data_IF_637645443118
#
_entry.id   IF_637645443118
#
_cell.length_a   1.000
_cell.length_b   1.000
_cell.length_c   1.000
_cell.angle_alpha   90.00
_cell.angle_beta   90.00
_cell.angle_gamma   90.00
#
_symmetry.space_group_name_H-M   'P 1'
#
loop_
_entity.id
_entity.type
_entity.pdbx_description
1 polymer ?
#
# COMPACT_ATOMS: atom_id res chain seq x y z
N UNK A 1 20.31 -9.60 -5.55
CA UNK A 1 19.98 -10.61 -4.50
C UNK A 1 18.99 -10.69 -5.53
N UNK A 2 18.39 -12.39 -5.44
CA UNK A 2 17.49 -12.86 -6.35
C UNK A 2 16.32 -12.49 -5.97
N UNK A 3 15.46 -11.59 -6.98
CA UNK A 3 14.16 -11.40 -6.57
C UNK A 3 13.14 -12.28 -5.49
N UNK A 4 13.38 -13.41 -5.57
CA UNK A 4 12.98 -14.62 -4.77
C UNK A 4 12.76 -14.04 -3.28
N UNK A 5 14.06 -13.85 -2.79
CA UNK A 5 14.48 -13.54 -1.43
C UNK A 5 13.80 -12.50 -0.71
N UNK A 6 13.70 -11.04 -1.81
CA UNK A 6 13.18 -9.88 -1.69
C UNK A 6 11.70 -10.08 -1.38
N UNK A 7 11.10 -10.81 -2.55
CA UNK A 7 9.72 -11.13 -2.34
C UNK A 7 9.37 -12.02 -0.80
N UNK A 8 10.33 -12.86 -0.67
CA UNK A 8 9.98 -13.49 0.69
C UNK A 8 9.55 -12.76 1.91
N UNK A 9 11.04 -11.16 2.19
CA UNK A 9 11.14 -10.43 3.38
C UNK A 9 10.21 -9.49 3.78
N UNK A 10 9.67 -9.11 1.80
CA UNK A 10 8.65 -7.98 1.75
C UNK A 10 7.42 -8.84 2.15
N UNK A 11 6.83 -10.47 2.25
CA UNK A 11 5.60 -10.86 2.27
C UNK A 11 6.08 -10.94 3.86
N UNK A 12 6.82 -11.07 4.88
CA UNK A 12 7.03 -11.06 6.32
C UNK A 12 6.71 -9.97 6.53
N UNK A 13 6.89 -8.61 6.01
CA UNK A 13 6.93 -7.07 6.44
C UNK A 13 7.42 -6.56 6.33
N UNK A 14 8.87 -6.91 5.77
CA UNK A 14 9.83 -5.91 5.48
C UNK A 14 9.45 -4.37 4.63
N UNK A 15 9.87 -3.65 4.98
CA UNK A 15 9.48 -2.26 3.86
C UNK A 15 10.49 -2.14 3.27
N UNK A 16 11.60 -2.45 3.76
CA UNK A 16 13.25 -1.76 2.99
C UNK A 16 12.66 -2.70 1.77
N UNK A 17 12.58 -4.38 1.83
CA UNK A 17 12.37 -5.31 0.60
C UNK A 17 11.36 -4.92 -0.18
N UNK A 18 9.90 -4.39 0.28
CA UNK A 18 9.10 -3.87 -0.74
C UNK A 18 9.12 -2.64 -1.50
N UNK A 19 10.20 -1.80 -0.57
CA UNK A 19 10.53 -0.70 -1.45
C UNK A 19 10.87 -1.27 -2.96
N UNK A 20 12.27 -2.01 -2.62
CA UNK A 20 12.99 -2.45 -3.99
C UNK A 20 12.10 -3.08 -4.88
N UNK A 21 11.00 -4.20 -4.36
CA UNK A 21 10.03 -4.07 -5.42
C UNK A 21 9.25 -3.31 -5.83
N UNK A 22 8.96 -2.36 -4.95
CA UNK A 22 8.18 -1.02 -5.77
C UNK A 22 9.12 -0.30 -7.00
N UNK A 23 10.11 -0.06 -6.35
CA UNK A 23 11.22 0.84 -7.22
C UNK A 23 11.41 -0.14 -8.83
N UNK A 24 11.35 -1.39 -8.64
CA UNK A 24 11.49 -2.67 -9.96
C UNK A 24 10.58 -2.04 -10.79
N UNK A 25 9.30 -2.62 -10.02
CA UNK A 25 7.96 -2.70 -11.29
C UNK A 25 7.13 -1.74 -10.99
N UNK A 26 7.61 -0.61 -10.80
CA UNK A 26 6.61 0.85 -10.35
C UNK A 26 6.24 1.19 -12.32
N UNK A 27 7.08 1.31 -12.89
CA UNK A 27 6.45 1.63 -14.46
C UNK A 27 6.13 0.58 -15.18
N UNK A 28 6.03 -0.44 -14.69
CA UNK A 28 5.68 -2.12 -15.70
C UNK A 28 4.29 -1.88 -14.97
N UNK A 29 3.84 -1.74 -13.43
CA UNK A 29 2.57 -1.22 -13.26
C UNK A 29 1.61 -0.08 -13.81
N UNK A 30 2.61 0.55 -14.03
CA UNK A 30 1.96 1.93 -14.63
C UNK A 30 1.72 2.13 -16.18
N UNK A 31 2.48 0.98 -16.85
CA UNK A 31 2.64 0.63 -18.14
C UNK A 31 1.04 0.03 -18.35
N UNK A 32 1.14 -1.04 -16.89
CA UNK A 32 -0.38 -2.03 -17.41
C UNK A 32 -1.07 -1.07 -17.42
N UNK A 33 -1.62 0.00 -16.68
CA UNK A 33 -2.29 1.01 -16.10
C UNK A 33 -2.99 1.13 -17.40
N UNK A 34 -1.76 2.07 -17.99
CA UNK A 34 -1.92 3.27 -19.14
C UNK A 34 -2.39 2.25 -20.10
N UNK A 35 -1.94 1.09 -20.49
CA UNK A 35 -2.40 0.23 -21.61
C UNK A 35 -3.75 -0.46 -21.52
N UNK A 36 -4.37 -0.08 -20.49
CA UNK A 36 -6.21 0.11 -20.38
C UNK A 36 -7.06 0.88 -20.34
N UNK A 37 -6.38 2.21 -19.73
CA UNK A 37 -7.20 3.42 -19.12
C UNK A 37 -6.93 4.57 -20.02
N UNK A 38 -5.76 4.37 -20.94
CA UNK A 38 -5.32 5.63 -21.85
C UNK A 38 -4.93 6.96 -21.34
N UNK A 39 -4.68 7.12 -19.74
CA UNK A 39 -4.92 8.70 -19.43
C UNK A 39 -3.48 8.45 -18.51
N UNK A 40 -2.55 8.85 -18.21
CA UNK A 40 -1.14 8.99 -18.01
C UNK A 40 -1.60 9.11 -16.12
N UNK A 41 -2.42 10.32 -15.97
CA UNK A 41 -2.38 10.73 -14.27
C UNK A 41 -3.16 9.65 -14.00
N UNK A 42 -4.48 9.20 -13.81
CA UNK A 42 -4.64 8.30 -13.50
C UNK A 42 -3.73 6.90 -13.69
N UNK A 43 -3.44 6.38 -14.56
CA UNK A 43 -2.77 5.22 -14.36
C UNK A 43 -1.32 5.13 -13.33
N UNK A 44 -0.86 6.39 -13.19
CA UNK A 44 -0.07 6.46 -11.63
C UNK A 44 -0.82 6.44 -10.92
N UNK A 45 -1.94 6.90 -10.14
CA UNK A 45 -2.74 6.56 -9.15
C UNK A 45 -3.65 5.07 -9.06
N UNK A 46 -3.62 4.43 -10.18
CA UNK A 46 -4.22 2.65 -10.50
C UNK A 46 -2.75 2.23 -10.24
N UNK A 47 -1.55 2.16 -10.82
CA UNK A 47 -0.39 1.98 -10.32
C UNK A 47 -0.20 2.24 -8.32
N UNK A 48 -0.14 3.03 -7.93
CA UNK A 48 0.41 3.36 -6.59
C UNK A 48 -0.79 2.69 -5.65
N UNK A 49 -2.12 2.76 -6.10
CA UNK A 49 -3.10 1.80 -5.20
C UNK A 49 -2.62 0.15 -5.65
N UNK A 50 -2.67 -0.44 -7.08
CA UNK A 50 -2.28 -1.72 -6.69
C UNK A 50 -0.81 -2.10 -6.09
N UNK A 51 0.14 -1.27 -5.63
CA UNK A 51 0.80 -1.42 -4.90
C UNK A 51 0.67 -1.57 -3.01
N UNK A 52 -0.45 -0.46 -3.02
CA UNK A 52 -1.30 -0.64 -1.45
C UNK A 52 -2.01 -1.65 -0.86
N UNK A 53 -2.79 -2.39 -2.84
CA UNK A 53 -3.34 -3.32 -2.46
C UNK A 53 -2.40 -4.79 -2.46
N UNK A 54 -1.08 -5.09 -3.01
CA UNK A 54 -0.53 -5.74 -2.91
C UNK A 54 0.28 -5.98 -1.55
N UNK A 55 0.59 -4.85 -1.29
CA UNK A 55 0.69 -4.76 0.16
C UNK A 55 0.29 -5.75 0.90
N UNK A 56 -1.12 -4.90 1.07
CA UNK A 56 -2.02 -5.77 2.28
C UNK A 56 -2.62 -7.18 1.98
N UNK A 57 -2.39 -7.42 0.85
CA UNK A 57 -2.61 -8.75 0.33
C UNK A 57 -1.52 -9.62 0.14
N UNK A 58 -0.55 -9.05 0.46
CA UNK A 58 1.25 -10.13 0.39
C UNK A 58 1.02 -11.26 0.73
N UNK A 59 0.61 -11.60 1.67
CA UNK A 59 0.35 -13.13 2.52
C UNK A 59 -0.84 -13.97 1.63
N UNK A 60 -1.40 -13.53 0.58
CA UNK A 60 -1.97 -14.61 -0.71
C UNK A 60 -1.30 -14.75 -1.80
N UNK A 61 0.31 -13.89 -1.39
CA UNK A 61 0.95 -14.56 -2.67
C UNK A 61 2.17 -15.94 -2.34
N UNK A 62 1.84 -16.93 -2.87
CA UNK A 62 2.18 -18.27 -2.32
C UNK A 62 3.59 -18.70 -2.90
N UNK A 63 3.70 -17.81 -3.99
CA UNK A 63 4.89 -18.32 -5.03
C UNK A 63 5.40 -16.87 -5.41
N UNK A 64 6.67 -16.79 -4.46
CA UNK A 64 7.10 -15.63 -4.82
C UNK A 64 8.18 -15.48 -5.83
N UNK A 65 8.21 -16.45 -7.24
CA UNK A 65 9.05 -16.26 -8.69
C UNK A 65 7.42 -15.73 -8.98
N UNK A 66 6.81 -15.27 -8.45
CA UNK A 66 5.49 -14.85 -9.58
C UNK A 66 5.13 -13.49 -9.15
N UNK A 67 5.60 -12.69 -8.31
CA UNK A 67 5.21 -11.60 -7.71
C UNK A 67 5.14 -10.12 -9.27
N UNK A 68 5.73 -10.45 -10.17
CA UNK A 68 5.66 -9.43 -10.96
C UNK A 68 4.12 -9.85 -11.65
N UNK A 69 4.28 -11.24 -11.93
CA UNK A 69 2.42 -11.44 -12.78
C UNK A 69 1.22 -11.67 -11.70
N UNK A 70 1.50 -11.65 -10.36
CA UNK A 70 0.35 -11.71 -9.69
C UNK A 70 0.27 -9.85 -9.15
N UNK A 71 1.15 -9.09 -9.41
CA UNK A 71 0.60 -7.82 -9.20
C UNK A 71 0.73 -7.15 -10.67
N UNK A 72 1.08 -7.65 -11.79
CA UNK A 72 0.43 -7.49 -13.03
C UNK A 72 -1.36 -7.82 -12.56
N UNK A 73 -2.03 -8.68 -12.70
CA UNK A 73 -3.17 -8.75 -12.18
C UNK A 73 -3.83 -8.09 -11.28
N UNK A 74 -3.37 -7.73 -10.22
CA UNK A 74 -3.99 -6.65 -9.43
C UNK A 74 -4.19 -5.64 -10.22
N UNK A 75 -3.14 -4.77 -10.90
CA UNK A 75 -3.10 -3.71 -11.20
C UNK A 75 -3.81 -3.59 -12.66
N UNK A 76 -4.09 -4.52 -13.73
CA UNK A 76 -5.22 -4.88 -14.47
C UNK A 76 -6.98 -4.82 -13.89
N UNK A 77 -6.64 -5.44 -13.18
CA UNK A 77 -8.45 -5.48 -12.39
C UNK A 77 -8.63 -4.31 -12.26
N UNK A 78 -7.60 -3.40 -11.12
CA UNK A 78 -8.04 -2.20 -10.55
C UNK A 78 -8.47 -1.51 -11.89
N UNK A 79 -7.64 -1.62 -12.96
CA UNK A 79 -7.51 -0.49 -14.66
C UNK A 79 -9.22 -0.63 -15.13
N UNK A 80 -9.10 -2.06 -15.16
CA UNK A 80 -10.84 -2.34 -15.55
C UNK A 80 -12.07 -2.05 -14.97
N UNK A 81 -11.56 -2.15 -13.29
CA UNK A 81 -12.86 -2.21 -12.41
C UNK A 81 -12.91 0.19 -12.18
N UNK A 82 -12.05 0.48 -12.37
CA UNK A 82 -11.93 1.99 -12.76
C UNK A 82 -12.69 2.47 -14.09
N UNK A 83 -12.19 1.68 -15.50
CA UNK A 83 -12.99 1.91 -16.33
C UNK A 83 -14.68 1.71 -16.06
N UNK A 84 -14.81 0.50 -15.87
CA UNK A 84 -16.42 0.06 -15.61
C UNK A 84 -16.98 1.34 -14.26
N UNK A 85 -16.54 1.59 -13.57
CA UNK A 85 -16.63 2.95 -12.91
C UNK A 85 -17.24 4.07 -13.33
N UNK A 86 -16.06 4.74 -14.09
CA UNK A 86 -16.17 5.57 -15.05
C UNK A 86 -17.28 5.63 -16.30
N UNK A 87 -17.45 4.51 -16.87
CA UNK A 87 -18.47 4.43 -17.51
C UNK A 87 -20.71 4.18 -17.31
N UNK A 88 -20.60 3.61 -16.19
CA UNK A 88 -22.04 3.77 -15.42
C UNK A 88 -22.28 5.68 -15.23
N UNK A 89 -23.62 5.01 -15.86
CA UNK A 89 -24.16 6.80 -16.44
C UNK A 89 -23.97 7.73 -15.06
N UNK A 90 -23.61 8.19 -14.77
CA UNK A 90 -23.50 9.21 -13.81
C UNK A 90 -24.93 10.54 -13.83
N UNK A 91 -26.00 10.24 -13.14
CA UNK A 91 -26.78 11.01 -13.18
C UNK A 91 -26.12 11.65 -12.85
N UNK A 92 -25.95 13.04 -13.07
CA UNK A 92 -25.43 14.92 -13.30
C UNK A 92 -24.25 14.83 -11.80
N UNK A 93 -23.22 15.22 -12.51
CA UNK A 93 -22.32 16.45 -12.13
C UNK A 93 -21.50 16.91 -12.87
N UNK A 94 -21.67 17.65 -14.11
CA UNK A 94 -20.83 18.29 -14.48
C UNK A 94 -20.00 19.14 -14.32
N UNK A 95 -19.18 19.09 -13.47
CA UNK A 95 -18.06 20.78 -12.79
C UNK A 95 -16.14 20.04 -13.62
N UNK A 96 -16.20 20.76 -14.57
CA UNK A 96 -14.84 20.53 -14.97
C UNK A 96 -14.20 21.92 -14.47
N UNK A 97 -13.35 21.18 -13.65
CA UNK A 97 -12.17 22.25 -12.91
C UNK A 97 -11.15 22.50 -13.88
N UNK A 98 -10.86 23.47 -14.21
CA UNK A 98 -10.00 24.39 -14.78
C UNK A 98 -9.04 24.97 -13.93
N UNK A 99 -7.87 23.91 -14.20
CA UNK A 99 -6.77 24.39 -12.70
C UNK A 99 -6.42 25.13 -14.11
N UNK A 100 -5.43 26.86 -13.84
CA UNK A 100 -4.84 26.95 -14.60
C UNK A 100 -3.48 26.56 -14.18
N UNK A 101 -2.54 26.57 -14.95
CA UNK A 101 -0.87 25.99 -14.90
C UNK A 101 -0.19 26.98 -15.63
N UNK A 102 0.78 27.95 -15.11
CA UNK A 102 1.50 29.09 -16.00
C UNK A 102 2.59 28.17 -16.91
N UNK A 103 1.76 27.63 -17.91
CA UNK A 103 3.14 26.92 -18.82
C UNK A 103 2.45 27.51 -20.28
N UNK A 104 3.13 28.05 -21.39
CA UNK A 104 2.62 28.27 -22.28
C UNK A 104 1.22 27.90 -23.37
N UNK A 105 -0.11 28.58 -23.45
CA UNK A 105 -1.15 27.42 -23.96
C UNK A 105 -0.86 26.67 -25.41
N UNK A 106 0.07 27.20 -26.10
CA UNK A 106 0.13 26.94 -27.13
C UNK A 106 1.19 25.23 -27.05
N UNK A 107 2.29 25.08 -26.26
CA UNK A 107 2.86 24.37 -26.22
C UNK A 107 1.88 22.97 -25.42
N UNK A 108 1.31 23.52 -24.33
CA UNK A 108 0.56 22.53 -23.86
C UNK A 108 -0.49 21.80 -24.61
N UNK A 109 -1.22 23.00 -25.51
CA UNK A 109 -1.84 22.18 -26.59
C UNK A 109 -1.28 20.61 -27.92
N UNK A 110 -0.31 21.27 -28.00
CA UNK A 110 0.53 20.44 -29.20
C UNK A 110 0.89 18.91 -28.20
N UNK A 111 1.31 19.38 -27.01
CA UNK A 111 1.66 18.18 -26.44
C UNK A 111 0.24 17.40 -26.23
N UNK A 112 -0.54 17.74 -26.01
CA UNK A 112 -1.94 16.75 -25.29
C UNK A 112 -2.56 16.14 -26.20
N UNK A 113 -2.60 16.98 -28.09
CA UNK A 113 -3.40 16.54 -29.49
C UNK A 113 -1.97 15.17 -29.77
N UNK A 114 -1.17 15.63 -29.46
CA UNK A 114 0.28 14.42 -29.47
C UNK A 114 -0.24 13.14 -28.76
N UNK A 115 -0.44 13.07 -27.83
CA UNK A 115 -0.96 12.05 -26.67
C UNK A 115 -2.31 11.81 -27.13
N UNK A 116 -3.11 12.30 -27.22
CA UNK A 116 -4.62 11.73 -27.86
C UNK A 116 -4.32 10.99 -29.04
N UNK A 117 -3.35 11.62 -30.64
CA UNK A 117 -2.95 10.65 -31.41
C UNK A 117 -2.47 9.26 -31.25
N UNK A 118 -1.38 9.39 -30.18
CA UNK A 118 -0.48 8.09 -29.69
C UNK A 118 -1.65 7.34 -29.03
N UNK A 119 -2.75 7.73 -28.24
CA UNK A 119 -3.57 7.04 -27.64
C UNK A 119 -4.57 6.39 -28.57
N UNK A 120 -5.10 6.69 -29.96
CA UNK A 120 -5.48 6.73 -30.51
C UNK A 120 -5.10 5.61 -31.41
N UNK A 121 -3.48 5.31 -31.87
CA UNK A 121 -3.14 4.79 -32.16
C UNK A 121 -3.05 3.24 -31.46
N UNK A 122 -2.37 3.24 -30.19
CA UNK A 122 -2.72 2.66 -29.21
C UNK A 122 -3.57 1.55 -29.08
N UNK A 123 -5.17 2.49 -29.19
CA UNK A 123 -6.54 1.93 -29.12
C UNK A 123 -7.20 0.95 -30.49
N UNK A 124 -6.33 1.37 -31.63
CA UNK A 124 -6.02 0.61 -32.91
C UNK A 124 -6.33 -1.24 -32.58
N UNK A 125 -5.34 -1.32 -31.84
CA UNK A 125 -4.65 -2.60 -31.66
C UNK A 125 -5.19 -3.17 -30.26
N UNK A 126 -5.39 -4.42 -30.72
CA UNK A 126 -6.02 -5.77 -29.49
C UNK A 126 -5.44 -5.39 -28.35
N UNK A 127 -6.07 -5.04 -27.25
CA UNK A 127 -5.70 -5.48 -25.84
C UNK A 127 -4.06 -6.34 -25.70
N UNK A 128 -3.90 -7.41 -26.06
CA UNK A 128 -2.48 -8.21 -25.80
C UNK A 128 -1.22 -7.42 -27.40
N UNK A 129 -1.80 -6.67 -27.31
CA UNK A 129 -0.92 -5.93 -28.54
C UNK A 129 -0.06 -4.66 -27.95
N UNK A 130 -1.21 -4.02 -27.74
CA UNK A 130 -1.16 -2.70 -27.15
C UNK A 130 -0.51 -3.36 -25.38
N UNK A 131 -0.93 -3.82 -24.58
CA UNK A 131 -0.44 -3.85 -23.85
C UNK A 131 1.55 -4.30 -23.62
N UNK A 132 1.90 -5.36 -24.58
CA UNK A 132 3.13 -5.33 -24.84
C UNK A 132 4.12 -4.26 -25.16
N UNK A 133 3.96 -3.76 -26.32
CA UNK A 133 4.04 -2.55 -26.92
C UNK A 133 3.66 -0.96 -25.73
N UNK A 134 3.48 -0.95 -25.17
CA UNK A 134 3.28 -0.14 -23.61
C UNK A 134 4.09 -0.16 -22.71
N UNK A 135 4.02 -1.53 -22.23
CA UNK A 135 5.70 -2.37 -21.65
C UNK A 135 6.75 -1.52 -21.96
N UNK A 136 6.84 -2.09 -23.57
CA UNK A 136 8.25 -2.35 -23.83
C UNK A 136 8.65 -0.84 -23.96
N UNK A 137 7.57 -0.21 -23.96
CA UNK A 137 8.51 1.49 -24.27
C UNK A 137 8.46 2.30 -22.51
N UNK A 138 7.21 2.61 -22.18
CA UNK A 138 7.17 2.83 -20.81
C UNK A 138 8.30 2.52 -19.58
N UNK A 139 7.57 1.04 -20.13
CA UNK A 139 8.68 0.34 -18.50
C UNK A 139 9.76 0.06 -18.91
N UNK A 140 10.86 -0.26 -19.93
CA UNK A 140 11.82 -0.17 -20.18
C UNK A 140 12.53 -1.74 -20.28
N UNK A 141 11.17 -2.36 -19.90
CA UNK A 141 11.32 -3.82 -19.67
C UNK A 141 11.89 -4.82 -21.30
N UNK A 142 12.66 -5.47 -21.53
CA UNK A 142 13.29 -6.25 -22.27
C UNK A 142 12.08 -7.55 -22.60
N UNK A 143 12.07 -7.87 -23.86
CA UNK A 143 11.07 -8.71 -23.72
C UNK A 143 10.76 -10.16 -22.88
N UNK A 144 12.15 -10.27 -22.18
CA UNK A 144 12.28 -11.26 -21.34
C UNK A 144 11.60 -11.30 -20.21
N UNK A 145 11.80 -10.15 -19.58
CA UNK A 145 11.28 -9.13 -18.02
C UNK A 145 9.78 -9.17 -18.50
N UNK A 146 9.22 -8.71 -19.74
CA UNK A 146 7.85 -8.27 -20.27
C UNK A 146 6.92 -9.80 -19.84
N UNK A 147 7.94 -11.14 -20.60
CA UNK A 147 7.34 -12.38 -20.76
C UNK A 147 7.36 -13.04 -19.07
N UNK A 148 8.15 -12.76 -18.19
CA UNK A 148 7.94 -12.95 -16.97
C UNK A 148 6.78 -12.28 -16.09
N UNK A 149 6.76 -10.80 -16.32
CA UNK A 149 6.03 -10.03 -15.65
C UNK A 149 4.73 -10.50 -16.38
N UNK A 150 4.14 -10.54 -17.10
CA UNK A 150 2.77 -10.86 -17.81
C UNK A 150 2.46 -12.81 -17.75
N UNK A 151 3.42 -13.41 -17.52
CA UNK A 151 3.07 -15.06 -17.08
C UNK A 151 2.72 -15.39 -18.68
N UNK A 152 3.26 -14.76 -19.56
CA UNK A 152 3.59 -15.79 -20.85
C UNK A 152 5.00 -15.51 -21.61
N UNK A 153 5.09 -16.76 -22.53
CA UNK A 153 6.05 -17.04 -23.29
C UNK A 153 6.68 -15.69 -24.00
N UNK A 154 8.82 -15.86 -23.72
CA UNK A 154 9.06 -15.21 -24.71
C UNK A 154 9.14 -15.17 -26.12
N UNK A 155 8.27 -16.25 -26.95
CA UNK A 155 8.07 -16.52 -28.22
C UNK A 155 6.50 -15.29 -28.42
N UNK A 156 5.72 -15.48 -27.65
CA UNK A 156 4.66 -15.15 -27.53
C UNK A 156 4.63 -13.17 -27.52
N UNK A 157 6.42 -13.07 -26.60
CA UNK A 157 6.20 -11.44 -26.74
C UNK A 157 6.53 -10.97 -28.06
N UNK A 158 8.02 -11.68 -28.18
CA UNK A 158 8.54 -11.04 -29.54
C UNK A 158 7.32 -11.12 -30.99
N UNK A 159 6.79 -12.28 -30.68
CA UNK A 159 5.65 -12.44 -31.65
C UNK A 159 4.64 -11.16 -31.89
N UNK A 160 4.26 -11.04 -30.59
CA UNK A 160 3.33 -9.21 -30.42
C UNK A 160 4.01 -7.92 -30.32
N UNK A 161 5.19 -7.88 -30.07
CA UNK A 161 6.04 -6.76 -30.33
C UNK A 161 5.99 -6.67 -31.98
N UNK A 162 6.19 -7.50 -32.96
CA UNK A 162 6.32 -7.43 -34.36
C UNK A 162 5.01 -7.63 -34.63
N UNK A 163 4.16 -7.89 -34.44
CA UNK A 163 2.90 -7.75 -34.52
C UNK A 163 2.03 -6.32 -34.71
N UNK A 164 2.81 -5.57 -33.47
CA UNK A 164 2.22 -4.26 -33.42
C UNK A 164 2.75 -3.36 -34.26
N UNK A 165 3.93 -3.64 -34.68
CA UNK A 165 5.09 -2.94 -35.79
C UNK A 165 4.41 -2.76 -36.73
N UNK A 166 4.08 -3.88 -37.61
CA UNK A 166 3.23 -3.95 -38.32
C UNK A 166 1.67 -3.27 -38.67
N UNK A 167 1.46 -3.33 -37.45
CA UNK A 167 -0.11 -3.04 -37.53
C UNK A 167 -0.05 -1.32 -37.32
N UNK A 168 1.00 -0.82 -36.48
CA UNK A 168 1.68 0.71 -36.91
C UNK A 168 2.47 0.89 -37.65
N UNK A 169 1.88 1.27 -38.37
CA UNK A 169 2.75 2.41 -40.10
C UNK A 169 4.08 2.80 -39.37
N UNK A 170 4.87 2.54 -39.97
CA UNK A 170 6.32 2.90 -39.36
C UNK A 170 6.51 4.56 -38.24
N UNK A 171 5.54 5.25 -39.21
CA UNK A 171 6.04 6.35 -38.40
C UNK A 171 4.99 6.71 -37.20
N UNK A 172 3.98 6.06 -37.42
CA UNK A 172 2.89 6.04 -36.05
C UNK A 172 3.40 5.47 -34.97
N UNK A 173 4.22 4.56 -35.13
CA UNK A 173 4.99 3.47 -34.01
C UNK A 173 6.18 4.86 -33.41
N UNK A 174 7.39 5.21 -34.57
CA UNK A 174 8.22 6.29 -34.32
C UNK A 174 7.55 7.13 -33.07
N UNK A 175 6.02 7.87 -33.35
CA UNK A 175 5.59 8.70 -32.74
C UNK A 175 5.21 8.22 -31.47
N UNK A 176 4.40 6.72 -31.49
CA UNK A 176 4.09 6.27 -30.16
C UNK A 176 5.24 6.02 -29.23
N UNK A 177 6.62 5.39 -30.37
CA UNK A 177 7.69 5.33 -28.93
C UNK A 177 8.30 6.49 -28.50
N UNK A 178 8.62 7.36 -29.30
CA UNK A 178 8.78 8.75 -28.54
C UNK A 178 8.15 9.12 -27.55
N UNK A 179 7.03 9.08 -28.01
CA UNK A 179 6.35 9.87 -26.55
C UNK A 179 5.58 9.20 -25.48
N UNK A 180 5.82 7.54 -25.61
CA UNK A 180 5.89 6.70 -24.25
C UNK A 180 7.05 6.57 -23.60
N UNK A 181 8.18 6.63 -24.04
CA UNK A 181 9.95 6.79 -23.45
C UNK A 181 10.08 7.75 -22.59
N UNK A 182 9.42 8.93 -22.46
CA UNK A 182 9.26 9.94 -21.61
C UNK A 182 8.66 10.00 -20.59
N UNK A 183 7.15 8.67 -20.71
CA UNK A 183 6.48 8.41 -19.52
C UNK A 183 7.19 7.52 -18.44
N UNK A 184 7.55 8.28 -17.54
CA UNK A 184 7.93 6.80 -16.34
C UNK A 184 7.40 7.81 -15.18
N UNK A 185 6.98 7.20 -14.21
CA UNK A 185 7.23 6.74 -12.69
C UNK A 185 7.87 8.61 -12.11
N UNK A 186 7.52 9.23 -11.36
CA UNK A 186 8.02 10.05 -11.26
C UNK A 186 9.11 9.62 -9.65
N UNK A 187 9.83 10.40 -9.26
CA UNK A 187 10.95 9.74 -8.29
C UNK A 187 10.48 9.73 -7.20
N UNK A 188 9.64 10.14 -6.63
CA UNK A 188 8.43 10.08 -5.06
C UNK A 188 7.61 9.06 -5.27
N UNK A 189 7.37 8.73 -6.31
CA UNK A 189 6.41 7.61 -6.16
C UNK A 189 6.24 6.20 -5.07
N UNK A 190 7.40 5.99 -5.16
CA UNK A 190 7.92 4.70 -3.95
C UNK A 190 7.72 5.66 -2.73
N UNK A 191 8.29 6.85 -2.66
CA UNK A 191 8.02 7.10 -1.03
C UNK A 191 6.16 7.45 -1.11
N UNK A 192 5.58 7.94 -2.17
CA UNK A 192 3.90 7.90 -2.14
C UNK A 192 3.48 6.60 -1.49
N UNK A 193 4.11 5.69 -1.71
CA UNK A 193 3.28 4.17 -1.60
C UNK A 193 4.14 3.84 -0.20
N UNK A 194 5.08 4.04 -0.13
CA UNK A 194 5.46 4.21 1.15
C UNK A 194 4.62 4.62 2.50
N UNK A 195 4.71 5.81 2.01
CA UNK A 195 3.99 6.59 3.29
C UNK A 195 2.31 6.32 3.05
N UNK A 196 2.09 6.03 2.38
CA UNK A 196 0.55 5.45 2.13
C UNK A 196 0.08 4.00 2.98
N UNK A 197 1.53 3.47 2.72
CA UNK A 197 1.34 2.09 3.72
C UNK A 197 1.68 2.03 5.03
N UNK A 198 2.40 3.22 5.45
CA UNK A 198 3.07 3.23 7.02
C UNK A 198 2.13 4.30 7.45
N UNK A 199 1.20 5.15 6.65
CA UNK A 199 0.08 6.46 7.12
C UNK A 199 -0.97 5.83 7.08
N UNK A 200 -1.36 4.77 7.74
CA UNK A 200 -2.25 4.72 8.63
C UNK A 200 -1.67 4.39 9.85
N UNK A 201 -1.37 5.51 10.69
CA UNK A 201 -0.84 5.85 11.89
C UNK A 201 -0.43 4.73 12.69
N UNK A 202 1.06 4.04 12.57
CA UNK A 202 1.41 3.07 12.86
C UNK A 202 2.58 3.41 14.29
N UNK A 203 2.06 3.44 15.25
CA UNK A 203 2.60 3.80 16.69
C UNK A 203 3.15 3.13 17.09
N UNK A 204 4.93 2.70 17.40
CA UNK A 204 5.58 2.05 17.37
C UNK A 204 5.99 2.34 19.19
N UNK A 205 5.68 0.91 19.95
CA UNK A 205 5.70 0.55 20.85
C UNK A 205 6.43 -0.75 20.85
N UNK A 206 8.33 0.22 22.11
CA UNK A 206 8.95 -1.16 22.35
C UNK A 206 8.66 -2.04 23.14
N UNK A 207 8.63 -3.45 23.35
CA UNK A 207 8.59 -4.74 24.26
C UNK A 207 9.32 -5.52 24.40
N UNK A 208 9.30 -6.13 25.49
CA UNK A 208 10.99 -6.99 26.11
C UNK A 208 10.61 -8.62 26.20
N UNK A 209 8.80 -8.37 25.67
CA UNK A 209 8.29 -9.69 25.36
C UNK A 209 7.38 -9.88 24.30
N UNK A 210 7.73 -10.26 23.07
CA UNK A 210 6.38 -10.17 21.98
C UNK A 210 4.98 -10.95 21.99
N UNK A 211 5.34 -11.70 22.70
CA UNK A 211 4.33 -13.19 23.25
C UNK A 211 3.73 -12.46 23.90
N UNK A 212 3.94 -12.59 25.44
CA UNK A 212 3.21 -11.83 26.21
C UNK A 212 2.86 -10.26 26.01
N UNK A 213 2.93 -9.63 25.15
CA UNK A 213 2.60 -7.72 24.86
C UNK A 213 0.76 -8.46 24.33
N UNK A 214 1.41 -8.88 23.07
CA UNK A 214 0.63 -9.58 22.13
C UNK A 214 -0.86 -10.40 22.69
N UNK A 215 -0.34 -11.12 24.12
CA UNK A 215 -1.26 -11.99 24.39
C UNK A 215 -2.32 -11.04 25.48
N UNK A 216 -1.49 -9.81 26.06
CA UNK A 216 -1.70 -9.02 26.95
C UNK A 216 -3.06 -8.06 25.77
N UNK A 217 -2.66 -7.51 24.54
CA UNK A 217 -3.58 -6.61 24.21
C UNK A 217 -4.54 -7.12 23.11
N UNK A 218 -4.79 -8.41 23.13
CA UNK A 218 -5.41 -9.26 22.63
C UNK A 218 -6.90 -9.89 23.78
N UNK A 219 -5.97 -10.71 24.73
CA UNK A 219 -6.94 -10.73 25.66
C UNK A 219 -7.90 -10.06 26.73
N UNK A 220 -6.63 -9.33 27.22
CA UNK A 220 -7.35 -8.29 27.79
C UNK A 220 -8.09 -6.92 27.42
N UNK A 221 -7.55 -6.05 26.08
CA UNK A 221 -8.05 -4.85 25.46
C UNK A 221 -8.59 -5.44 24.66
N UNK A 222 -8.98 -6.60 24.18
CA UNK A 222 -9.92 -6.82 22.98
C UNK A 222 -9.20 -6.22 21.34
N UNK A 223 -8.11 -6.31 21.29
CA UNK A 223 -7.57 -5.94 20.24
C UNK A 223 -7.32 -7.15 19.27
N UNK A 224 -7.71 -6.92 17.58
CA UNK A 224 -7.27 -7.68 17.11
C UNK A 224 -5.54 -7.61 16.32
N UNK A 225 -4.91 -9.23 16.56
CA UNK A 225 -3.80 -9.41 15.93
C UNK A 225 -4.22 -9.16 14.27
N UNK A 226 -3.53 -8.02 13.96
CA UNK A 226 -3.47 -8.07 12.37
C UNK A 226 -2.76 -9.35 11.81
N UNK A 227 -1.46 -9.96 11.99
CA UNK A 227 -0.59 -11.20 11.72
C UNK A 227 -0.10 -11.81 12.91
N UNK A 228 0.36 -12.89 12.26
CA UNK A 228 1.33 -13.52 13.06
C UNK A 228 2.18 -13.04 13.99
N UNK A 229 3.27 -13.20 14.85
CA UNK A 229 4.29 -12.43 15.54
C UNK A 229 5.65 -12.86 14.58
N UNK A 230 6.38 -11.99 14.14
CA UNK A 230 7.31 -12.19 13.03
C UNK A 230 8.27 -11.88 13.52
N UNK A 231 8.85 -12.93 13.60
CA UNK A 231 10.91 -13.33 14.36
C UNK A 231 11.66 -12.42 14.00
N UNK A 232 12.89 -11.78 14.19
CA UNK A 232 13.85 -10.75 13.69
C UNK A 232 14.67 -11.80 14.20
N UNK A 233 15.71 -11.56 13.04
CA UNK A 233 17.04 -12.13 13.00
C UNK A 233 18.21 -12.22 14.36
N UNK A 234 17.66 -11.27 14.76
CA UNK A 234 18.88 -10.93 15.97
C UNK A 234 17.90 -11.36 17.64
N UNK A 235 16.75 -12.31 17.28
CA UNK A 235 15.92 -12.85 17.92
C UNK A 235 14.52 -12.46 18.76
N UNK A 236 14.78 -10.80 18.30
CA UNK A 236 13.75 -10.47 18.76
C UNK A 236 12.03 -10.64 17.83
N UNK A 237 11.48 -9.64 17.89
CA UNK A 237 9.97 -9.98 16.90
C UNK A 237 8.94 -8.91 17.13
N UNK A 238 8.00 -8.54 15.84
CA UNK A 238 7.24 -7.45 15.90
C UNK A 238 5.82 -8.49 15.69
N UNK A 239 4.97 -7.27 16.16
CA UNK A 239 3.63 -7.76 16.12
C UNK A 239 2.46 -6.72 15.48
N UNK A 240 1.63 -6.74 15.17
CA UNK A 240 0.75 -5.63 14.26
C UNK A 240 -0.31 -5.60 15.11
N UNK A 241 -0.68 -5.02 16.14
CA UNK A 241 -1.92 -5.00 17.00
C UNK A 241 -3.36 -3.87 16.12
N UNK A 242 -4.20 -3.92 16.11
CA UNK A 242 -5.42 -3.08 15.30
C UNK A 242 -6.16 -2.99 16.48
N UNK A 243 -6.37 -1.71 17.04
CA UNK A 243 -7.29 -1.45 18.00
C UNK A 243 -9.06 -1.20 17.87
N UNK A 244 -9.51 -2.32 17.27
CA UNK A 244 -11.02 -2.58 16.94
C UNK A 244 -11.00 -1.62 15.54
N UNK A 245 -11.79 -0.29 15.13
CA UNK A 245 -11.62 0.34 14.14
C UNK A 245 -10.72 1.48 14.02
N UNK A 246 -9.56 1.47 15.13
CA UNK A 246 -8.60 2.76 15.08
C UNK A 246 -7.29 1.82 14.21
N UNK A 247 -6.29 3.05 14.68
CA UNK A 247 -5.17 2.70 14.05
C UNK A 247 -4.56 1.18 14.20
N UNK A 248 -3.28 0.77 13.58
CA UNK A 248 -2.25 -0.12 13.57
C UNK A 248 -1.38 -0.10 14.42
N UNK A 249 -1.15 -0.44 15.91
CA UNK A 249 0.12 0.02 16.54
C UNK A 249 1.50 -1.08 16.27
N UNK A 250 2.28 -1.09 16.32
CA UNK A 250 3.49 -2.02 15.90
C UNK A 250 4.02 -2.37 17.36
N UNK A 251 3.83 -3.74 17.87
CA UNK A 251 4.49 -3.86 18.95
C UNK A 251 6.40 -4.16 18.49
N UNK A 252 6.90 -3.87 19.05
CA UNK A 252 8.58 -4.36 18.73
C UNK A 252 9.63 -4.57 19.54
N UNK A 253 10.02 -5.84 19.77
CA UNK A 253 10.76 -6.37 20.70
C UNK A 253 12.04 -5.89 20.48
N UNK A 254 12.35 -5.33 21.99
CA UNK A 254 13.65 -4.45 22.01
C UNK A 254 14.43 -5.32 23.30
N UNK A 255 15.93 -4.80 23.50
CA UNK A 255 16.60 -5.67 24.48
C UNK A 255 17.27 -4.53 25.36
N UNK A 256 16.40 -3.12 24.98
CA UNK A 256 16.78 -2.41 26.12
C UNK A 256 15.14 -1.83 26.53
N UNK A 257 15.49 -1.48 27.73
CA UNK A 257 13.81 -0.84 28.42
C UNK A 257 13.70 0.46 28.06
N UNK A 258 12.64 0.37 27.25
CA UNK A 258 11.82 1.64 26.86
C UNK A 258 10.88 2.16 27.38
N UNK A 259 10.64 2.71 28.42
CA UNK A 259 9.00 2.99 28.93
C UNK A 259 8.11 4.32 28.10
N UNK A 260 7.46 4.11 26.84
CA UNK A 260 6.53 5.02 26.44
C UNK A 260 5.95 5.61 27.61
N UNK A 261 6.59 6.95 28.49
CA UNK A 261 5.37 7.87 29.22
C UNK A 261 5.79 8.84 28.79
N UNK A 262 4.69 9.79 28.41
CA UNK A 262 5.01 10.86 28.31
C UNK A 262 4.70 11.64 30.13
N UNK A 263 5.56 12.65 30.40
CA UNK A 263 5.60 13.29 31.49
C UNK A 263 5.16 14.24 31.26
N UNK A 264 3.57 14.56 32.34
CA UNK A 264 3.02 15.66 32.17
C UNK A 264 2.98 16.47 33.29
N UNK A 265 3.20 17.60 33.60
CA UNK A 265 3.59 18.24 34.97
C UNK A 265 3.71 16.82 36.75
N UNK A 266 5.45 16.51 36.04
CA UNK A 266 5.79 15.25 36.67
C UNK A 266 5.19 14.23 37.07
N UNK A 267 4.21 13.98 36.37
CA UNK A 267 3.21 12.59 36.46
C UNK A 267 3.66 12.14 34.97
N UNK A 268 3.20 10.38 35.16
CA UNK A 268 3.36 9.71 33.59
C UNK A 268 1.63 9.51 33.17
N UNK A 269 1.76 10.06 31.73
CA UNK A 269 0.54 10.34 31.59
C UNK A 269 0.40 8.70 30.34
N UNK A 270 -0.91 8.90 30.02
CA UNK A 270 -1.14 7.83 29.31
C UNK A 270 -0.54 7.54 27.74
N UNK A 271 -0.35 6.55 26.88
CA UNK A 271 0.08 6.29 25.76
C UNK A 271 -1.12 6.62 24.57
N UNK A 272 -2.18 6.24 25.19
CA UNK A 272 -3.33 6.50 24.66
C UNK A 272 -4.66 6.06 25.74
N UNK A 273 -5.87 6.43 24.83
CA UNK A 273 -7.35 6.47 25.21
C UNK A 273 -7.61 5.20 24.42
N UNK A 274 -8.41 4.03 25.23
CA UNK A 274 -9.47 3.22 25.02
C UNK A 274 -10.71 3.40 25.38
N UNK A 275 -11.88 3.12 24.70
CA UNK A 275 -12.84 3.55 24.35
C UNK A 275 -13.97 2.65 24.54
N UNK A 276 -14.75 2.42 25.99
CA UNK A 276 -15.89 0.99 26.44
C UNK A 276 -17.17 1.95 26.33
N UNK A 277 -18.06 0.54 26.27
CA UNK A 277 -19.62 0.92 26.56
C UNK A 277 -19.57 0.87 27.76
N UNK A 278 -19.06 0.10 28.79
CA UNK A 278 -19.38 0.01 30.06
C UNK A 278 -18.02 -0.17 30.81
N UNK A 279 -17.46 1.15 31.47
CA UNK A 279 -16.10 1.16 32.18
C UNK A 279 -15.99 -0.01 33.34
N UNK A 280 -17.07 0.18 34.03
CA UNK A 280 -17.13 -0.36 35.42
C UNK A 280 -17.29 -2.01 35.42
N UNK A 281 -18.01 -2.50 34.49
CA UNK A 281 -18.12 -3.68 34.20
C UNK A 281 -16.46 -4.39 33.61
N UNK A 282 -16.21 -3.49 32.81
CA UNK A 282 -14.30 -4.09 32.36
C UNK A 282 -13.28 -3.64 32.98
N UNK A 283 -13.54 -2.44 34.26
CA UNK A 283 -12.77 -3.07 35.11
C UNK A 283 -13.18 -3.99 35.81
N UNK A 284 -13.80 -4.38 36.36
CA UNK A 284 -14.22 -5.48 37.05
C UNK A 284 -13.43 -6.97 36.43
N UNK A 285 -13.73 -6.93 35.08
CA UNK A 285 -13.14 -8.25 34.65
C UNK A 285 -11.85 -8.20 34.37
N UNK A 286 -11.18 -6.97 33.73
CA UNK A 286 -9.64 -6.65 34.00
C UNK A 286 -9.02 -6.88 35.27
N UNK A 287 -9.75 -6.50 36.80
CA UNK A 287 -9.47 -7.29 37.80
C UNK A 287 -9.23 -8.76 38.21
N UNK A 288 -10.28 -9.50 37.90
CA UNK A 288 -10.48 -10.42 37.82
C UNK A 288 -9.67 -11.45 37.31
N UNK A 289 -8.80 -10.99 35.95
CA UNK A 289 -7.82 -11.29 35.06
C UNK A 289 -6.85 -11.17 35.33
N UNK A 290 -6.30 -10.73 36.95
CA UNK A 290 -5.45 -9.91 36.88
C UNK A 290 -4.35 -8.61 36.21
N UNK A 291 -5.12 -7.91 36.10
CA UNK A 291 -4.81 -6.93 34.76
C UNK A 291 -4.08 -5.65 36.38
N UNK A 292 -2.89 -5.23 35.93
CA UNK A 292 -2.37 -4.34 36.88
C UNK A 292 -3.57 -2.98 36.73
N UNK A 293 -4.63 -2.41 37.26
CA UNK A 293 -5.12 -1.39 37.11
C UNK A 293 -4.71 -0.41 38.27
N UNK A 294 -4.43 0.73 37.74
CA UNK A 294 -3.70 1.74 38.46
C UNK A 294 -4.98 2.95 38.82
N UNK A 295 -5.14 2.66 40.57
CA UNK A 295 -6.31 2.93 41.47
C UNK A 295 -7.41 2.72 41.47
N UNK A 296 -8.63 3.76 41.32
CA UNK A 296 -10.07 3.23 41.58
C UNK A 296 -10.49 3.98 40.21
N UNK A 297 -11.89 3.86 39.48
CA UNK A 297 -12.53 4.04 39.04
C UNK A 297 -12.51 5.45 38.67
N UNK A 298 -12.72 6.79 38.00
CA UNK A 298 -12.78 8.20 38.21
C UNK A 298 -14.12 8.45 37.28
N UNK A 299 -15.17 8.56 38.37
CA UNK A 299 -16.59 8.61 38.21
C UNK A 299 -16.35 10.10 37.20
N UNK A 300 -17.13 10.40 36.18
CA UNK A 300 -17.08 12.25 35.55
C UNK A 300 -18.38 11.96 34.30
N UNK A 301 -18.89 13.68 35.04
CA UNK A 301 -19.80 13.61 34.15
C UNK A 301 -20.02 13.05 32.36
N UNK A 302 -18.74 13.05 31.88
CA UNK A 302 -18.57 12.64 30.21
C UNK A 302 -18.04 11.63 30.24
N UNK A 303 -18.22 10.51 31.27
CA UNK A 303 -18.06 9.13 31.14
C UNK A 303 -16.70 8.86 32.27
N UNK A 304 -17.22 7.39 32.51
CA UNK A 304 -15.92 6.86 33.53
C UNK A 304 -14.60 6.58 33.26
N UNK A 305 -14.25 6.71 33.87
CA UNK A 305 -12.59 6.20 33.51
C UNK A 305 -11.47 5.59 34.15
N UNK A 306 -10.92 5.13 34.09
CA UNK A 306 -9.31 4.02 34.66
C UNK A 306 -8.22 4.15 33.86
N UNK A 307 -7.38 3.65 34.38
CA UNK A 307 -5.83 3.29 34.08
C UNK A 307 -5.43 1.63 34.18
N UNK A 308 -4.97 1.86 33.18
CA UNK A 308 -4.23 0.24 32.88
C UNK A 308 -2.51 0.15 33.09
N UNK A 309 -1.73 -0.83 33.82
CA UNK A 309 -0.70 -0.99 32.93
C UNK A 309 -0.70 -2.10 31.77
N UNK A 310 0.29 -1.98 30.50
CA UNK A 310 0.81 -2.93 30.19
C UNK A 310 2.00 -3.95 30.75
N UNK A 311 2.23 -5.12 30.03
CA UNK A 311 3.03 -5.85 30.78
C UNK A 311 4.55 -5.03 30.78
N UNK A 312 4.91 -4.11 29.92
CA UNK A 312 5.69 -3.26 30.15
C UNK A 312 6.09 -2.12 30.50
N UNK A 313 5.16 -2.06 31.67
CA UNK A 313 4.85 -0.68 32.68
C UNK A 313 4.13 0.22 31.42
N UNK A 314 3.79 0.59 30.52
CA UNK A 314 3.13 1.68 29.94
C UNK A 314 1.56 1.97 30.11
N UNK A 315 1.02 3.00 30.45
CA UNK A 315 0.44 3.70 30.97
C UNK A 315 -1.27 3.66 29.46
N UNK A 316 -2.10 2.92 29.91
CA UNK A 316 -3.50 3.20 28.85
C UNK A 316 -4.62 4.09 29.75
N UNK A 317 -5.22 4.54 29.17
CA UNK A 317 -6.12 5.21 29.81
C UNK A 317 -7.63 4.34 29.05
N UNK A 318 -8.74 3.62 29.57
CA UNK A 318 -9.61 3.28 29.34
C UNK A 318 -10.93 4.68 29.72
N UNK A 319 -12.28 4.81 29.10
CA UNK A 319 -12.64 5.52 29.23
C UNK A 319 -14.33 5.32 28.76
N UNK A 320 -15.21 5.21 29.02
CA UNK A 320 -16.78 5.07 28.97
C UNK A 320 -16.81 6.19 28.52
N UNK A 321 -17.45 5.44 26.45
CA UNK A 321 -18.48 6.07 25.77
C UNK A 321 -19.72 5.93 25.70
#
# INVERSE_FOLDING_TARGET
MEDKEVVKSANQGDLEAYSALVSKYSNAAYATAFSVIGDFHYAQDIAQEAFVSAWSSRGMLKDSDKFGSWLFTITRRLSIDWLRKRRAPLNTLSEAYNIPTPVSVEEVIEINETKEKVWDALKSLDEKYRQVTVMYFISGFNSREISQFLGISLSAVESRIRRSKELLKKELFEMVQETLATQKVDKDFEQKIIKRITGVACINIPVKNIQKSVDFYINHLGCTLVRGILKTDDGGGNAFIKLGNGPVLLLQQEKEEYKIHFIRNGNPAPMFELLTENAKEFFAVLKEEGVLVIGDIQENSCGDRFQVSDPDGNRITIIQC
#
